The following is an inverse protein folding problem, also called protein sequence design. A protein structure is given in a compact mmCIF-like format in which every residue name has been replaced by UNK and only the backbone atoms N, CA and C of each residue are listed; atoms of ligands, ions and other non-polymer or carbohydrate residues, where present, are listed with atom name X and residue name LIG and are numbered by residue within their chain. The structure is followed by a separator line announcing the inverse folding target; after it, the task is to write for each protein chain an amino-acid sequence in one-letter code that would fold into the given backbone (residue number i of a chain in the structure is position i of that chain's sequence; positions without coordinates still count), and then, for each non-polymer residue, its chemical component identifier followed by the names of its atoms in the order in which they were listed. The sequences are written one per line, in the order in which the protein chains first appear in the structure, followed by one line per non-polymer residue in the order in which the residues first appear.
data_IF_406418232385
#
_entry.id   IF_406418232385
#
_cell.length_a   1.000
_cell.length_b   1.000
_cell.length_c   1.000
_cell.angle_alpha   90.00
_cell.angle_beta   90.00
_cell.angle_gamma   90.00
#
_symmetry.space_group_name_H-M   'P 1'
#
loop_
_entity.id
_entity.type
_entity.pdbx_description
1 polymer ?
#
# COMPACT_ATOMS: atom_id res chain seq x y z
N UNK A 1 -16.92 1.12 -34.85
CA UNK A 1 -16.54 2.14 -33.76
C UNK A 1 -16.55 1.47 -32.48
N UNK A 2 -18.24 1.53 -32.19
CA UNK A 2 -18.13 1.54 -31.01
C UNK A 2 -17.78 0.28 -30.32
N UNK A 3 -17.65 -0.73 -31.10
CA UNK A 3 -17.19 -2.37 -30.27
C UNK A 3 -15.69 -2.05 -30.20
N UNK A 4 -14.83 -1.83 -30.95
CA UNK A 4 -13.54 -1.29 -30.35
C UNK A 4 -12.80 -0.22 -29.50
N UNK A 5 -13.44 0.71 -29.05
CA UNK A 5 -13.61 1.39 -27.90
C UNK A 5 -14.07 0.64 -26.74
N UNK A 6 -15.30 -0.42 -26.72
CA UNK A 6 -15.67 -0.75 -25.85
C UNK A 6 -14.61 -1.94 -25.59
N UNK A 7 -13.89 -2.34 -25.98
CA UNK A 7 -12.73 -3.82 -26.02
C UNK A 7 -11.72 -2.83 -25.35
N UNK A 8 -11.12 -1.23 -25.63
CA UNK A 8 -9.75 -0.49 -24.97
C UNK A 8 -10.68 -0.11 -23.62
N UNK A 9 -11.94 -0.13 -23.77
CA UNK A 9 -12.49 0.49 -22.00
C UNK A 9 -12.27 -0.96 -21.53
N UNK A 10 -12.64 -2.18 -21.77
CA UNK A 10 -12.41 -3.39 -20.80
C UNK A 10 -11.11 -3.75 -20.74
N UNK A 11 -10.05 -3.46 -21.59
CA UNK A 11 -8.65 -4.19 -21.41
C UNK A 11 -7.78 -2.68 -20.02
N UNK A 12 -8.49 -1.94 -20.58
CA UNK A 12 -7.78 -0.68 -19.55
C UNK A 12 -8.77 -0.78 -17.99
N UNK A 13 -9.96 -1.10 -18.06
CA UNK A 13 -10.38 -1.56 -16.79
C UNK A 13 -9.97 -2.68 -16.37
N UNK A 14 -9.64 -4.12 -16.73
CA UNK A 14 -9.24 -4.90 -16.59
C UNK A 14 -7.56 -4.91 -15.86
N UNK A 15 -6.95 -3.86 -16.29
CA UNK A 15 -5.69 -3.09 -15.78
C UNK A 15 -5.69 -2.93 -14.65
N UNK A 16 -6.71 -2.02 -14.84
CA UNK A 16 -7.15 -0.95 -13.58
C UNK A 16 -7.42 -1.82 -12.42
N UNK A 17 -8.63 -2.85 -12.48
CA UNK A 17 -8.62 -3.80 -11.33
C UNK A 17 -7.44 -4.84 -10.56
N UNK A 18 -6.90 -5.18 -11.62
CA UNK A 18 -5.16 -5.36 -11.71
C UNK A 18 -4.25 -4.86 -10.52
N UNK A 19 -4.23 -2.94 -10.76
CA UNK A 19 -3.25 -2.33 -9.98
C UNK A 19 -3.62 -1.90 -9.30
N UNK A 20 -5.44 -1.75 -8.89
CA UNK A 20 -6.03 -1.53 -7.94
C UNK A 20 -5.92 -2.96 -6.71
N UNK A 21 -5.97 -4.06 -6.99
CA UNK A 21 -5.81 -5.64 -6.59
C UNK A 21 -4.27 -5.44 -5.55
N UNK A 22 -3.44 -4.99 -6.58
CA UNK A 22 -1.89 -4.93 -6.34
C UNK A 22 -2.01 -3.52 -4.79
N UNK A 23 -2.55 -2.59 -5.37
CA UNK A 23 -2.50 -1.71 -4.27
C UNK A 23 -3.05 -1.89 -3.03
N UNK A 24 -4.48 -2.30 -2.87
CA UNK A 24 -5.37 -2.48 -2.25
C UNK A 24 -4.05 -3.33 -1.16
N UNK A 25 -3.77 -4.71 -1.99
CA UNK A 25 -2.58 -5.48 -0.98
C UNK A 25 -1.36 -4.83 -0.17
N UNK A 26 -0.35 -4.27 -0.81
CA UNK A 26 0.54 -3.19 -0.40
C UNK A 26 -0.09 -2.51 0.82
N UNK A 27 -1.29 -1.49 0.70
CA UNK A 27 -1.98 -1.10 2.00
C UNK A 27 -2.51 -2.12 2.66
N UNK A 28 -2.88 -3.47 3.21
CA UNK A 28 -3.06 -3.83 3.72
C UNK A 28 -1.98 -4.61 4.82
N UNK A 29 -0.55 -4.92 4.01
CA UNK A 29 0.13 -5.31 4.72
C UNK A 29 0.84 -4.07 5.53
N UNK A 30 0.96 -2.86 5.18
CA UNK A 30 1.30 -1.85 5.63
C UNK A 30 0.52 -1.46 7.00
N UNK A 31 -0.64 -1.76 6.97
CA UNK A 31 -1.63 -1.93 8.13
C UNK A 31 -1.58 -2.98 9.04
N UNK A 32 -1.02 -4.05 8.37
CA UNK A 32 -0.75 -5.23 9.56
C UNK A 32 -0.01 -4.88 10.06
N UNK A 33 1.37 -4.23 9.48
CA UNK A 33 3.01 -3.76 10.42
C UNK A 33 2.50 -2.84 11.36
N UNK A 34 2.13 -1.97 11.15
CA UNK A 34 1.35 -0.93 12.21
C UNK A 34 0.72 -1.60 13.25
N UNK A 35 -0.09 -2.24 13.20
CA UNK A 35 -0.81 -3.28 13.75
C UNK A 35 -0.03 -4.38 14.77
N UNK A 36 0.83 -4.70 13.98
CA UNK A 36 2.11 -5.52 14.73
C UNK A 36 3.07 -4.50 15.79
N UNK A 37 3.94 -3.03 15.14
CA UNK A 37 4.18 -2.33 15.87
C UNK A 37 3.38 -2.03 17.34
N UNK A 38 1.90 -0.99 17.31
CA UNK A 38 1.29 -1.00 18.64
C UNK A 38 1.59 -2.40 19.09
N UNK A 39 1.02 -3.62 18.56
CA UNK A 39 0.90 -5.13 19.26
C UNK A 39 2.59 -4.91 20.27
N UNK A 40 3.62 -4.53 19.43
CA UNK A 40 4.96 -4.57 20.37
C UNK A 40 4.60 -3.99 21.14
N UNK A 41 4.32 -2.44 20.96
CA UNK A 41 4.46 -1.27 22.31
C UNK A 41 3.60 -1.54 23.72
N UNK A 42 2.26 -2.13 23.37
CA UNK A 42 1.73 -3.02 24.10
C UNK A 42 2.29 -4.01 25.01
N UNK A 43 2.76 -4.53 24.68
CA UNK A 43 3.70 -5.98 25.12
C UNK A 43 4.41 -5.74 25.86
N UNK A 44 5.50 -4.11 25.33
CA UNK A 44 6.42 -3.75 26.19
C UNK A 44 6.12 -3.36 27.60
N UNK A 45 4.48 -2.58 27.03
CA UNK A 45 3.82 -2.02 28.46
C UNK A 45 2.92 -2.92 29.99
N UNK A 46 3.31 -4.13 28.69
CA UNK A 46 2.56 -4.92 29.73
C UNK A 46 3.70 -5.48 30.43
N UNK A 47 4.76 -5.82 30.32
CA UNK A 47 6.12 -6.53 30.40
C UNK A 47 5.99 -8.27 29.54
N UNK A 48 5.57 -8.31 28.46
CA UNK A 48 5.23 -9.57 27.94
C UNK A 48 6.42 -9.56 26.56
N UNK A 49 7.21 -10.43 27.27
CA UNK A 49 8.91 -10.68 26.71
C UNK A 49 8.74 -11.64 25.87
N UNK A 50 8.08 -12.67 25.95
CA UNK A 50 7.35 -13.32 25.07
C UNK A 50 6.82 -13.16 23.55
N UNK A 51 5.84 -12.02 23.74
CA UNK A 51 5.41 -11.46 22.52
C UNK A 51 5.94 -10.60 21.89
N UNK A 52 6.65 -9.51 22.82
CA UNK A 52 8.23 -8.81 22.16
C UNK A 52 8.93 -9.61 21.40
N UNK A 53 9.25 -10.95 21.92
CA UNK A 53 10.27 -10.90 20.96
C UNK A 53 9.60 -12.44 19.32
N UNK A 54 8.71 -12.54 19.61
CA UNK A 54 7.97 -12.91 18.64
C UNK A 54 7.11 -12.08 17.18
N UNK A 55 6.82 -10.86 17.70
CA UNK A 55 6.74 -9.77 17.16
C UNK A 55 7.83 -9.34 16.61
N UNK A 56 9.15 -8.80 17.20
CA UNK A 56 10.39 -8.01 17.19
C UNK A 56 10.81 -8.98 16.06
N UNK A 57 11.13 -10.57 15.91
CA UNK A 57 11.88 -11.61 15.60
C UNK A 57 11.08 -12.17 14.37
N UNK A 58 9.96 -12.20 14.34
CA UNK A 58 8.93 -12.88 13.80
C UNK A 58 8.21 -12.58 13.14
N UNK A 59 7.18 -11.80 13.19
CA UNK A 59 6.28 -11.03 12.79
C UNK A 59 6.46 -9.68 11.86
N UNK A 60 7.33 -9.36 12.52
CA UNK A 60 7.36 -7.57 11.98
C UNK A 60 8.79 -8.18 10.83
N UNK A 61 9.49 -8.75 10.84
CA UNK A 61 10.53 -8.64 9.48
C UNK A 61 9.58 -9.50 9.12
N UNK A 62 8.92 -10.35 8.59
CA UNK A 62 8.46 -11.05 7.71
C UNK A 62 7.09 -10.03 7.03
N UNK A 63 6.85 -9.12 7.50
CA UNK A 63 5.49 -8.38 6.72
C UNK A 63 6.52 -7.14 6.38
N UNK A 64 7.70 -6.46 6.68
CA UNK A 64 8.24 -5.68 5.80
C UNK A 64 8.93 -6.59 5.04
N UNK A 65 9.90 -7.64 4.68
CA UNK A 65 9.82 -8.25 3.83
C UNK A 65 8.81 -8.30 2.40
N UNK A 66 7.31 -8.84 2.76
CA UNK A 66 6.16 -8.53 1.96
C UNK A 66 6.06 -7.41 1.45
N UNK A 67 6.29 -6.54 2.25
CA UNK A 67 5.81 -5.06 1.99
C UNK A 67 6.91 -4.93 0.84
N UNK A 68 8.09 -5.05 0.98
CA UNK A 68 9.36 -4.56 -0.13
C UNK A 68 9.31 -5.14 -1.45
N UNK A 69 8.75 -6.72 -0.90
CA UNK A 69 8.35 -7.54 -2.33
C UNK A 69 7.04 -7.20 -3.08
N UNK A 70 6.50 -6.38 -2.24
CA UNK A 70 5.46 -5.55 -3.13
C UNK A 70 5.14 -4.51 -3.60
N UNK A 71 6.17 -3.68 -2.67
CA UNK A 71 6.94 -2.29 -3.14
C UNK A 71 7.49 -2.45 -4.40
N UNK A 72 8.16 -3.21 -4.51
CA UNK A 72 9.08 -3.83 -5.95
C UNK A 72 8.16 -4.24 -7.19
N UNK A 73 7.25 -5.11 -6.72
CA UNK A 73 6.38 -4.79 -7.80
C UNK A 73 5.42 -4.02 -8.05
N UNK A 74 4.99 -3.00 -7.72
CA UNK A 74 4.49 -2.03 -7.65
C UNK A 74 5.07 -1.35 -9.16
N UNK A 75 6.70 -0.68 -8.30
CA UNK A 75 7.35 -0.04 -9.08
C UNK A 75 7.86 -0.05 -10.28
N UNK A 76 7.53 -1.55 -10.82
CA UNK A 76 7.86 -1.88 -12.18
C UNK A 76 6.34 -1.94 -12.89
N UNK A 77 5.16 -2.25 -12.21
CA UNK A 77 4.29 -2.33 -12.97
C UNK A 77 3.04 -1.44 -12.91
N UNK A 78 2.98 -0.23 -11.64
CA UNK A 78 2.01 0.80 -12.00
C UNK A 78 2.39 2.10 -12.93
N UNK A 79 1.39 1.68 -14.23
CA UNK A 79 2.04 2.86 -15.61
C UNK A 79 0.37 3.96 -15.43
N UNK A 80 -1.00 3.26 -14.58
CA UNK A 80 -2.04 4.03 -14.84
C UNK A 80 -2.61 4.53 -13.14
N UNK A 81 -1.79 3.87 -12.15
CA UNK A 81 -2.15 4.04 -10.58
C UNK A 81 -0.82 5.08 -10.60
N UNK A 82 -0.98 6.38 -10.64
CA UNK A 82 0.26 7.23 -9.89
C UNK A 82 0.05 7.43 -8.61
N UNK A 83 0.29 6.29 -7.72
CA UNK A 83 0.57 6.76 -6.17
C UNK A 83 1.46 7.37 -5.83
N UNK A 84 2.46 8.09 -6.05
CA UNK A 84 3.13 8.90 -5.42
C UNK A 84 2.60 10.45 -5.57
N UNK A 85 2.35 10.77 -3.68
CA UNK A 85 1.73 12.23 -4.11
C UNK A 85 3.19 12.96 -3.88
N UNK A 86 2.78 13.85 -5.33
CA UNK A 86 3.50 14.67 -5.44
C UNK A 86 3.85 16.30 -5.14
N UNK A 87 4.77 17.02 -4.92
CA UNK A 87 4.50 18.33 -4.57
C UNK A 87 3.84 19.26 -5.62
N UNK A 88 3.62 18.87 -6.46
CA UNK A 88 2.13 19.49 -7.16
C UNK A 88 1.13 19.32 -7.25
N UNK A 89 0.55 18.26 -6.27
CA UNK A 89 -0.71 17.66 -6.13
C UNK A 89 -1.37 18.44 -4.73
N UNK A 90 -0.13 18.27 -3.86
CA UNK A 90 -0.02 19.43 -2.93
C UNK A 90 -0.77 20.71 -2.67
N UNK A 91 0.26 21.47 -3.95
CA UNK A 91 -0.32 22.63 -4.05
C UNK A 91 -1.18 22.89 -5.19
N UNK A 92 -2.16 21.91 -5.76
CA UNK A 92 -3.36 22.00 -6.34
C UNK A 92 -4.47 21.89 -5.53
N UNK A 93 -4.44 21.12 -4.18
CA UNK A 93 -5.46 21.27 -3.30
C UNK A 93 -4.90 22.65 -2.30
N UNK A 94 -4.04 23.02 -1.78
CA UNK A 94 -3.85 24.09 -1.66
C UNK A 94 -4.17 25.38 -2.23
N UNK A 95 -4.18 25.74 -3.68
CA UNK A 95 -4.97 26.69 -4.55
C UNK A 95 -6.47 26.57 -4.58
N UNK A 96 -6.41 25.31 -4.58
CA UNK A 96 -8.09 25.12 -4.51
C UNK A 96 -8.85 25.57 -3.24
N UNK A 97 -8.31 25.39 -2.10
CA UNK A 97 -8.77 25.34 -0.18
C UNK A 97 -8.48 26.73 -0.38
N UNK A 98 -7.45 27.68 -0.91
CA UNK A 98 -7.11 29.18 -0.89
C UNK A 98 -7.63 30.12 -2.18
N UNK A 99 -8.61 29.51 -2.90
CA UNK A 99 -9.27 30.23 -4.28
C UNK A 99 -10.17 30.72 -3.58
#
# INVERSE_FOLDING_TARGET
ELGQKEREYSELEEEWKAEKASLSGTQNIKAELEQAKITLEQARRVGDLGRMSELQYGKIPELEKQLAAATQAEGKSMKLLRNRVTDAEIAEVLARATG
#
